data_IF_626918075455
#
_entry.id   IF_626918075455
#
_cell.length_a   1.000
_cell.length_b   1.000
_cell.length_c   1.000
_cell.angle_alpha   90.00
_cell.angle_beta   90.00
_cell.angle_gamma   90.00
#
_symmetry.space_group_name_H-M   'P 1'
#
loop_
_entity.id
_entity.type
_entity.pdbx_description
1 polymer ?
#
# COMPACT_ATOMS: atom_id res chain seq x y z
N UNK A 1 -11.21 -18.36 13.21
CA UNK A 1 -10.20 -18.78 14.54
C UNK A 1 -9.68 -20.39 14.30
N UNK A 2 -10.28 -21.46 14.74
CA UNK A 2 -9.77 -22.60 15.00
C UNK A 2 -9.03 -22.93 13.73
N UNK A 3 -9.39 -22.96 12.92
CA UNK A 3 -8.75 -24.12 11.34
C UNK A 3 -7.37 -23.01 11.41
N UNK A 4 -7.55 -21.63 11.03
CA UNK A 4 -6.44 -20.67 11.09
C UNK A 4 -5.05 -20.87 11.82
N UNK A 5 -5.65 -21.33 12.90
CA UNK A 5 -4.92 -22.05 14.01
C UNK A 5 -4.43 -23.22 13.94
N UNK A 6 -5.05 -24.27 13.69
CA UNK A 6 -4.51 -25.38 13.07
C UNK A 6 -3.91 -25.59 12.10
N UNK A 7 -4.30 -24.91 10.98
CA UNK A 7 -2.98 -24.51 9.68
C UNK A 7 -2.18 -24.05 10.07
N UNK A 8 -1.57 -23.13 11.08
CA UNK A 8 -0.53 -22.52 11.74
C UNK A 8 0.52 -23.25 12.15
N UNK A 9 -0.25 -24.02 13.20
CA UNK A 9 0.25 -25.49 14.02
C UNK A 9 1.10 -26.53 13.37
N UNK A 10 0.05 -27.11 12.25
CA UNK A 10 0.48 -27.97 10.88
C UNK A 10 1.51 -27.35 10.13
N UNK A 11 1.69 -25.96 9.88
CA UNK A 11 2.75 -25.78 8.79
C UNK A 11 4.10 -25.28 9.72
N UNK A 12 3.93 -24.84 10.95
CA UNK A 12 5.23 -25.06 12.31
C UNK A 12 5.25 -26.51 12.41
N UNK A 13 5.02 -27.41 12.74
CA UNK A 13 4.73 -28.79 13.09
C UNK A 13 5.70 -29.59 12.47
N UNK A 14 5.26 -29.57 10.57
CA UNK A 14 5.92 -29.76 8.99
C UNK A 14 7.18 -29.37 9.08
N UNK A 15 7.61 -27.87 9.48
CA UNK A 15 8.99 -27.47 9.72
C UNK A 15 9.85 -28.28 10.58
N UNK A 16 9.65 -27.77 11.90
CA UNK A 16 10.24 -28.67 12.79
C UNK A 16 10.36 -30.19 12.59
N UNK A 17 9.54 -31.21 12.34
CA UNK A 17 9.78 -32.76 11.83
C UNK A 17 10.74 -32.75 10.75
N UNK A 18 10.76 -31.40 9.80
CA UNK A 18 12.28 -31.41 8.83
C UNK A 18 13.02 -31.39 9.40
N UNK A 19 13.36 -30.82 10.42
CA UNK A 19 14.60 -31.04 11.41
C UNK A 19 15.25 -32.09 11.81
N UNK A 20 14.41 -32.74 12.08
CA UNK A 20 14.48 -34.90 12.63
C UNK A 20 15.10 -34.25 14.04
N UNK A 21 15.68 -33.50 14.64
CA UNK A 21 15.89 -33.16 16.47
C UNK A 21 15.36 -33.78 17.35
N UNK A 22 13.58 -33.88 16.82
CA UNK A 22 12.45 -33.77 17.85
C UNK A 22 11.97 -34.98 17.68
N UNK A 23 11.69 -36.14 18.86
CA UNK A 23 10.73 -37.07 18.67
C UNK A 23 9.32 -36.56 18.42
N UNK A 24 8.59 -37.50 17.70
CA UNK A 24 7.19 -37.38 17.75
C UNK A 24 6.30 -36.84 18.39
N UNK A 25 6.33 -37.60 20.02
CA UNK A 25 5.87 -37.16 21.24
C UNK A 25 6.73 -35.83 21.76
N UNK A 26 7.50 -35.55 21.50
CA UNK A 26 7.72 -33.77 21.75
C UNK A 26 7.10 -32.97 20.69
N UNK A 27 7.42 -33.33 19.19
CA UNK A 27 6.19 -32.44 18.54
C UNK A 27 4.94 -32.15 18.57
N UNK A 28 4.22 -33.42 19.28
CA UNK A 28 2.84 -33.33 19.49
C UNK A 28 2.65 -32.84 21.28
N UNK A 29 3.55 -32.97 21.52
CA UNK A 29 3.34 -31.81 22.77
C UNK A 29 3.26 -30.55 22.60
N UNK A 30 4.70 -30.34 21.91
CA UNK A 30 4.73 -28.59 21.48
C UNK A 30 4.00 -28.25 20.82
N UNK A 31 3.00 -29.09 19.64
CA UNK A 31 2.19 -28.76 19.46
C UNK A 31 0.11 -28.14 19.98
N UNK A 32 0.57 -29.04 20.53
CA UNK A 32 -0.81 -29.20 21.91
C UNK A 32 -0.81 -27.44 22.53
N UNK A 33 0.83 -27.63 22.91
CA UNK A 33 1.05 -26.02 24.13
C UNK A 33 0.71 -25.10 22.78
N UNK A 34 1.73 -25.07 21.45
CA UNK A 34 1.61 -23.56 20.79
C UNK A 34 0.24 -23.47 20.56
N UNK A 35 -1.03 -24.57 20.17
CA UNK A 35 -2.44 -24.37 19.68
C UNK A 35 -3.22 -23.72 21.08
N UNK A 36 -2.60 -24.09 22.01
CA UNK A 36 -3.50 -23.60 23.23
C UNK A 36 -3.08 -22.28 23.50
N UNK A 37 -1.76 -21.73 23.62
CA UNK A 37 -1.06 -20.08 23.53
C UNK A 37 -1.50 -19.41 22.81
N UNK A 38 -1.76 -19.82 20.77
CA UNK A 38 -2.25 -19.25 20.10
C UNK A 38 -3.67 -18.60 20.76
N UNK A 39 -4.55 -19.57 21.29
CA UNK A 39 -6.36 -19.32 21.41
C UNK A 39 -6.10 -18.59 22.86
N UNK A 40 -5.53 -18.49 23.42
CA UNK A 40 -5.61 -17.75 24.49
C UNK A 40 -5.22 -16.26 23.88
N UNK A 41 -3.93 -16.16 23.34
CA UNK A 41 -3.19 -14.94 22.84
C UNK A 41 -4.38 -14.37 21.90
N UNK A 42 -5.16 -14.78 20.96
CA UNK A 42 -5.90 -14.10 19.84
C UNK A 42 -7.65 -14.12 20.57
N UNK A 43 -8.28 -14.64 21.75
CA UNK A 43 -9.35 -14.57 22.47
C UNK A 43 -10.22 -13.18 22.23
N UNK A 44 -9.06 -12.27 22.49
CA UNK A 44 -9.91 -10.54 22.48
C UNK A 44 -9.68 -10.00 21.30
N UNK A 45 -8.71 -10.63 20.48
CA UNK A 45 -7.99 -9.68 19.60
C UNK A 45 -8.38 -10.50 17.82
N UNK A 46 -9.39 -10.84 17.27
CA UNK A 46 -10.20 -11.79 16.09
C UNK A 46 -11.24 -10.98 16.00
N UNK A 47 -11.66 -10.33 14.70
CA UNK A 47 -12.71 -9.48 14.27
C UNK A 47 -12.84 -10.43 12.59
N UNK A 48 -14.06 -10.54 12.86
CA UNK A 48 -14.40 -11.31 11.10
C UNK A 48 -14.87 -10.05 10.51
N UNK A 49 -15.44 -9.27 10.75
CA UNK A 49 -15.66 -8.22 9.81
C UNK A 49 -14.67 -6.85 9.36
N UNK A 50 -13.68 -6.96 9.86
CA UNK A 50 -12.05 -6.62 9.69
C UNK A 50 -10.38 -7.56 9.70
N UNK A 51 -10.70 -8.18 8.71
CA UNK A 51 -9.52 -9.77 9.30
C UNK A 51 -7.94 -8.47 9.67
N UNK A 52 -8.11 -7.45 9.34
CA UNK A 52 -6.84 -6.59 9.37
C UNK A 52 -6.86 -6.25 10.54
N UNK A 53 -7.41 -6.18 11.51
CA UNK A 53 -7.51 -4.98 12.62
C UNK A 53 -6.91 -6.24 13.69
N UNK A 54 -6.12 -6.46 14.76
CA UNK A 54 -4.92 -7.01 15.03
C UNK A 54 -4.08 -7.44 14.20
N UNK A 55 -3.95 -7.69 13.40
CA UNK A 55 -3.16 -8.11 12.68
C UNK A 55 -1.49 -8.27 13.46
N UNK A 56 -1.27 -7.30 13.33
CA UNK A 56 0.20 -6.99 14.25
C UNK A 56 0.40 -7.92 14.99
N UNK A 57 -0.77 -7.83 16.18
CA UNK A 57 -0.44 -8.44 17.48
C UNK A 57 -0.63 -10.19 17.30
N UNK A 58 -1.81 -10.64 16.48
CA UNK A 58 -1.64 -11.91 15.90
C UNK A 58 -0.48 -12.40 15.20
N UNK A 59 0.33 -11.34 14.64
CA UNK A 59 1.19 -12.37 14.03
C UNK A 59 2.65 -12.82 14.75
N UNK A 60 3.36 -13.47 14.40
CA UNK A 60 4.27 -14.78 14.87
C UNK A 60 5.50 -14.48 13.74
N UNK A 61 6.34 -13.60 14.76
CA UNK A 61 7.74 -12.87 13.79
C UNK A 61 9.26 -13.60 14.25
N UNK A 62 9.77 -14.26 13.82
CA UNK A 62 11.19 -14.61 13.70
C UNK A 62 12.12 -13.79 12.97
N UNK A 63 13.42 -12.92 14.09
CA UNK A 63 13.95 -11.99 13.24
C UNK A 63 15.35 -11.86 13.74
N UNK A 64 16.73 -11.48 12.89
CA UNK A 64 17.65 -11.61 13.97
C UNK A 64 18.21 -10.57 14.62
N UNK A 65 16.99 -9.44 14.85
CA UNK A 65 17.03 -8.78 16.15
C UNK A 65 16.34 -9.18 17.14
N UNK A 66 15.37 -9.73 17.28
CA UNK A 66 14.46 -9.86 18.17
C UNK A 66 15.06 -11.46 18.79
N UNK A 67 15.49 -12.43 18.58
CA UNK A 67 15.68 -14.09 18.39
C UNK A 67 14.77 -14.71 17.86
N UNK A 68 13.84 -14.48 19.42
CA UNK A 68 12.59 -15.53 18.69
C UNK A 68 11.26 -14.98 19.17
N UNK A 69 9.79 -15.56 18.92
CA UNK A 69 9.00 -14.84 19.24
C UNK A 69 8.26 -15.77 20.57
N UNK A 70 8.10 -14.89 21.55
CA UNK A 70 7.49 -15.32 22.68
C UNK A 70 6.53 -16.10 22.69
N UNK A 71 5.24 -16.62 21.71
CA UNK A 71 4.55 -17.61 21.74
C UNK A 71 4.80 -18.95 21.30
N UNK A 72 6.15 -18.99 20.34
CA UNK A 72 6.85 -20.57 20.25
C UNK A 72 8.02 -20.05 21.16
N UNK A 73 8.54 -19.57 21.78
CA UNK A 73 9.68 -19.68 23.53
C UNK A 73 8.86 -20.62 24.45
N UNK A 74 7.03 -19.33 24.52
CA UNK A 74 6.77 -20.16 25.37
C UNK A 74 5.93 -21.62 25.55
N UNK A 75 6.02 -22.00 23.92
CA UNK A 75 5.51 -23.13 23.45
C UNK A 75 6.52 -24.19 24.04
N UNK A 76 8.19 -23.48 23.72
CA UNK A 76 9.06 -24.45 24.19
C UNK A 76 9.06 -25.35 25.05
N UNK A 77 8.88 -23.67 26.39
CA UNK A 77 9.23 -24.19 27.53
C UNK A 77 7.69 -24.89 28.39
N UNK A 78 6.69 -24.47 28.13
CA UNK A 78 5.82 -25.30 28.32
C UNK A 78 5.29 -27.04 27.64
N UNK A 79 6.66 -27.08 26.84
CA UNK A 79 6.79 -28.74 25.95
C UNK A 79 8.13 -29.40 26.38
N UNK A 80 8.67 -29.00 27.30
CA UNK A 80 9.94 -29.09 27.48
C UNK A 80 11.23 -29.54 26.57
N UNK A 81 11.40 -28.62 25.08
CA UNK A 81 11.63 -28.80 24.11
C UNK A 81 12.36 -27.50 24.09
N UNK A 82 13.89 -27.53 23.38
CA UNK A 82 14.88 -26.73 23.09
C UNK A 82 14.06 -25.98 21.71
N UNK A 83 14.77 -24.19 21.65
CA UNK A 83 14.53 -23.59 20.48
C UNK A 83 15.13 -23.97 19.42
N UNK A 84 16.28 -24.09 19.60
CA UNK A 84 17.42 -24.59 18.57
C UNK A 84 16.86 -25.95 18.16
N UNK A 85 16.46 -26.98 19.02
CA UNK A 85 15.74 -28.12 18.05
C UNK A 85 14.65 -28.23 16.96
N UNK A 86 14.02 -27.07 17.31
CA UNK A 86 12.85 -26.77 16.23
C UNK A 86 13.27 -25.89 14.86
N UNK A 87 14.68 -26.07 14.52
CA UNK A 87 15.25 -25.76 13.46
C UNK A 87 14.20 -24.74 12.41
N UNK A 88 13.69 -23.81 13.28
CA UNK A 88 13.01 -22.55 12.71
C UNK A 88 14.02 -21.58 11.46
N UNK A 89 13.20 -20.92 10.48
CA UNK A 89 14.18 -20.01 9.73
C UNK A 89 14.77 -19.05 10.64
N UNK A 90 15.94 -18.32 10.27
CA UNK A 90 16.39 -16.47 11.48
C UNK A 90 15.74 -15.68 10.67
N UNK A 91 14.99 -16.10 9.76
CA UNK A 91 13.82 -14.55 8.94
C UNK A 91 12.77 -15.21 8.76
N UNK A 92 11.29 -15.30 9.58
CA UNK A 92 10.06 -15.71 9.19
C UNK A 92 8.93 -14.77 9.87
N UNK A 93 7.92 -14.43 9.17
CA UNK A 93 6.88 -13.61 9.81
C UNK A 93 5.62 -14.88 8.96
N UNK A 94 4.72 -15.17 9.76
CA UNK A 94 3.76 -15.87 9.63
C UNK A 94 2.18 -14.38 10.30
N UNK A 95 1.45 -14.71 9.12
CA UNK A 95 0.27 -13.55 9.61
C UNK A 95 -1.09 -14.79 9.94
N UNK A 96 -1.58 -14.85 10.71
CA UNK A 96 -3.00 -15.39 11.27
C UNK A 96 -4.49 -14.66 11.61
N UNK A 97 -4.98 -14.29 10.62
CA UNK A 97 -5.98 -13.86 10.35
C UNK A 97 -7.28 -14.68 9.83
N UNK A 98 -8.84 -13.84 10.24
CA UNK A 98 -9.68 -14.36 9.83
C UNK A 98 -9.57 -14.71 8.07
N UNK A 99 -9.81 -15.89 7.64
CA UNK A 99 -10.36 -16.30 6.48
C UNK A 99 -8.69 -16.71 5.89
N UNK A 100 -7.69 -16.30 6.14
CA UNK A 100 -6.62 -16.34 5.72
C UNK A 100 -4.69 -16.45 6.57
N UNK A 101 -4.18 -17.42 6.46
CA UNK A 101 -3.10 -17.26 6.94
C UNK A 101 -1.98 -17.47 5.98
N UNK A 102 -0.59 -16.63 6.17
CA UNK A 102 0.10 -16.73 5.14
C UNK A 102 1.37 -16.54 5.92
N UNK A 103 2.41 -16.41 5.33
CA UNK A 103 3.40 -16.25 5.75
C UNK A 103 4.93 -15.94 4.47
N UNK A 104 5.88 -15.41 5.35
CA UNK A 104 7.38 -15.06 4.40
C UNK A 104 8.63 -15.23 5.30
N UNK A 105 9.31 -15.79 4.11
CA UNK A 105 10.45 -16.14 4.78
C UNK A 105 11.49 -15.12 4.45
N UNK A 106 11.93 -14.71 4.92
CA UNK A 106 13.35 -13.36 5.08
C UNK A 106 12.51 -11.88 4.59
N UNK A 107 13.45 -10.81 5.47
CA UNK A 107 12.23 -9.91 5.77
C UNK A 107 12.36 -9.29 4.34
N UNK A 108 12.30 -9.34 3.06
CA UNK A 108 12.58 -9.06 1.74
C UNK A 108 11.65 -9.71 0.50
N UNK A 109 11.39 -10.96 0.85
CA UNK A 109 10.78 -11.70 0.07
C UNK A 109 9.27 -11.38 -0.02
N UNK A 110 8.27 -11.59 -1.10
CA UNK A 110 7.05 -11.73 -1.21
C UNK A 110 6.38 -13.07 -0.26
N UNK A 111 5.43 -12.37 0.54
CA UNK A 111 4.48 -13.18 1.23
C UNK A 111 3.79 -14.55 0.41
N UNK A 112 3.14 -15.51 0.96
CA UNK A 112 2.65 -16.27 0.16
C UNK A 112 1.79 -17.49 1.46
N UNK A 113 0.19 -17.18 1.02
CA UNK A 113 -0.73 -18.17 1.59
C UNK A 113 -0.29 -19.37 1.78
N UNK A 114 -0.58 -19.73 2.76
CA UNK A 114 -0.32 -21.36 3.41
C UNK A 114 -1.90 -21.88 3.33
N UNK A 115 -2.84 -21.53 4.04
CA UNK A 115 -4.52 -21.54 3.65
C UNK A 115 -5.30 -20.80 3.73
N UNK A 116 -6.04 -20.82 3.01
CA UNK A 116 -7.37 -19.82 2.62
C UNK A 116 -8.56 -20.65 3.58
N UNK A 117 -9.67 -19.84 4.31
CA UNK A 117 -10.77 -20.59 4.59
C UNK A 117 -12.06 -19.62 4.04
N UNK A 118 -13.13 -20.47 3.55
CA UNK A 118 -14.48 -20.14 2.93
C UNK A 118 -15.08 -19.03 4.08
N UNK A 119 -15.55 -18.04 4.25
CA UNK A 119 -16.11 -17.07 5.12
C UNK A 119 -17.79 -17.00 4.70
N UNK A 120 -18.83 -16.93 5.40
CA UNK A 120 -20.42 -17.11 5.07
C UNK A 120 -20.26 -15.88 4.01
N UNK A 121 -20.84 -15.90 2.71
CA UNK A 121 -21.08 -15.12 1.63
C UNK A 121 -21.22 -13.94 2.01
N UNK A 122 -22.06 -13.55 3.06
CA UNK A 122 -22.23 -11.67 3.55
C UNK A 122 -20.73 -11.31 4.42
N UNK A 123 -20.04 -11.79 4.62
CA UNK A 123 -17.97 -11.72 5.13
C UNK A 123 -17.10 -11.64 3.74
N UNK A 124 -17.63 -12.45 2.61
CA UNK A 124 -17.04 -12.11 1.42
C UNK A 124 -17.26 -10.66 1.24
N UNK A 125 -18.82 -10.51 0.78
CA UNK A 125 -19.15 -8.90 0.09
C UNK A 125 -18.71 -8.14 0.93
N UNK A 126 -19.14 -8.07 2.52
CA UNK A 126 -17.99 -7.19 3.06
C UNK A 126 -16.65 -7.13 3.10
N UNK A 127 -15.97 -8.34 2.78
CA UNK A 127 -14.78 -8.02 2.57
C UNK A 127 -14.34 -7.31 1.59
N UNK A 128 -15.28 -7.21 0.02
CA UNK A 128 -15.40 -6.61 -1.06
C UNK A 128 -15.59 -5.29 -0.99
N UNK A 129 -16.65 -5.02 0.13
CA UNK A 129 -16.72 -3.94 0.56
C UNK A 129 -15.67 -2.87 0.54
N UNK A 130 -15.15 -4.01 1.83
CA UNK A 130 -13.95 -2.76 2.61
C UNK A 130 -12.77 -2.95 1.93
N UNK A 131 -12.26 -3.36 1.02
CA UNK A 131 -11.07 -3.80 0.20
C UNK A 131 -11.97 -2.01 -0.99
N UNK A 132 -12.84 -2.39 -1.76
CA UNK A 132 -13.13 -0.88 -2.47
C UNK A 132 -13.32 0.38 -1.76
N UNK A 133 -13.69 0.43 -1.00
CA UNK A 133 -13.60 1.58 -0.03
C UNK A 133 -12.58 2.23 0.58
N UNK A 134 -11.70 0.94 0.93
CA UNK A 134 -9.67 1.60 1.18
C UNK A 134 -9.21 2.26 -0.17
N UNK A 135 -9.46 1.33 -1.60
CA UNK A 135 -9.00 1.57 -3.03
C UNK A 135 -9.38 3.38 -3.01
N UNK A 136 -10.77 3.40 -2.98
CA UNK A 136 -11.48 4.75 -3.27
C UNK A 136 -10.75 5.91 -2.36
N UNK A 137 -10.11 5.72 -0.80
CA UNK A 137 -9.58 6.73 0.04
C UNK A 137 -8.55 6.73 -0.12
N UNK A 138 -7.57 5.97 -0.67
CA UNK A 138 -6.47 5.92 -1.21
C UNK A 138 -5.73 6.81 -1.83
N UNK A 139 -6.64 7.00 -2.88
CA UNK A 139 -7.02 7.84 -4.20
C UNK A 139 -6.49 9.48 -3.51
N UNK A 140 -6.86 9.94 -2.37
CA UNK A 140 -7.18 10.91 -1.94
C UNK A 140 -6.29 11.60 -1.30
N UNK A 141 -5.43 10.33 -0.67
CA UNK A 141 -4.28 11.08 0.84
C UNK A 141 -2.56 10.95 -0.38
N UNK A 142 -2.61 11.18 -1.98
CA UNK A 142 -1.10 10.87 -2.39
C UNK A 142 -1.23 12.55 -2.81
N UNK A 143 -1.83 13.48 -2.35
CA UNK A 143 -2.25 14.74 -2.69
C UNK A 143 -1.42 16.08 -1.49
N UNK A 144 -0.66 15.90 -0.80
CA UNK A 144 -0.07 16.70 -0.18
C UNK A 144 1.11 16.69 -0.07
N UNK A 145 2.50 17.67 -0.46
CA UNK A 145 3.37 17.93 0.40
C UNK A 145 3.51 19.55 0.76
N UNK A 146 4.20 19.55 2.08
CA UNK A 146 4.70 21.19 2.36
C UNK A 146 5.85 21.52 1.00
N UNK A 147 5.45 23.25 1.10
CA UNK A 147 5.17 24.50 1.15
C UNK A 147 4.77 25.14 0.37
N UNK A 148 4.35 26.79 0.38
CA UNK A 148 4.77 27.84 0.81
C UNK A 148 3.55 28.78 0.87
N UNK A 149 4.26 30.09 1.36
CA UNK A 149 2.97 31.09 1.68
C UNK A 149 2.32 31.97 0.98
N UNK A 150 1.41 32.65 1.23
CA UNK A 150 0.34 33.51 0.45
C UNK A 150 0.39 34.03 -0.37
N UNK A 151 -0.70 34.51 -1.22
CA UNK A 151 -1.61 35.59 -1.47
C UNK A 151 -2.92 35.57 -2.13
N UNK A 152 -3.51 36.59 -2.04
CA UNK A 152 -4.90 37.14 -2.95
C UNK A 152 -4.46 36.92 -4.71
N UNK A 153 -5.52 36.23 -5.12
CA UNK A 153 -6.91 36.95 -5.23
C UNK A 153 -8.30 35.74 -5.66
N UNK A 154 -9.40 35.96 -5.37
CA UNK A 154 -10.32 35.12 -5.36
C UNK A 154 -10.55 35.83 -7.24
N UNK A 155 -10.86 34.90 -8.15
CA UNK A 155 -11.67 35.01 -9.42
C UNK A 155 -12.71 34.35 -9.76
N UNK A 156 -13.97 34.53 -9.90
CA UNK A 156 -15.60 33.69 -9.89
C UNK A 156 -15.22 33.13 -11.27
N UNK A 157 -14.92 31.70 -11.89
CA UNK A 157 -14.84 31.50 -12.64
C UNK A 157 -16.06 31.32 -13.58
N UNK A 158 -15.91 31.94 -14.98
CA UNK A 158 -16.79 32.45 -15.83
C UNK A 158 -17.99 31.09 -16.35
N UNK A 159 -18.74 31.18 -16.20
CA UNK A 159 -19.64 29.93 -17.16
C UNK A 159 -19.55 30.02 -18.21
N UNK A 160 -19.15 28.45 -19.02
CA UNK A 160 -18.98 28.34 -20.43
C UNK A 160 -19.90 28.46 -21.26
N UNK A 161 -19.82 29.89 -22.43
CA UNK A 161 -20.98 29.96 -23.22
C UNK A 161 -21.24 28.79 -23.77
N UNK A 162 -22.40 28.15 -24.15
CA UNK A 162 -22.54 27.05 -25.39
C UNK A 162 -23.23 27.87 -26.65
N UNK A 163 -22.68 27.93 -27.33
CA UNK A 163 -22.93 28.14 -28.99
C UNK A 163 -23.95 27.14 -29.41
N UNK A 164 -25.21 27.31 -28.84
CA UNK A 164 -26.03 26.55 -29.84
C UNK A 164 -26.26 26.86 -31.44
N UNK A 165 -26.18 26.19 -32.23
CA UNK A 165 -25.90 26.39 -33.75
C UNK A 165 -27.83 26.92 -33.98
N UNK A 166 -28.85 26.44 -33.19
CA UNK A 166 -30.04 26.55 -33.63
C UNK A 166 -30.56 28.17 -33.05
N UNK A 167 -29.40 28.66 -32.39
CA UNK A 167 -30.07 29.80 -31.78
C UNK A 167 -30.37 30.93 -32.38
N UNK A 168 -31.83 31.61 -32.95
CA UNK A 168 -32.69 32.19 -33.04
C UNK A 168 -31.95 33.81 -33.26
N UNK A 169 -30.83 33.99 -32.11
CA UNK A 169 -29.92 34.97 -32.05
C UNK A 169 -28.58 34.96 -32.50
N UNK A 170 -28.59 35.12 -33.99
CA UNK A 170 -26.95 35.06 -34.68
C UNK A 170 -27.08 36.59 -35.20
N UNK A 171 -26.45 37.44 -35.25
CA UNK A 171 -25.68 38.91 -35.30
C UNK A 171 -24.42 38.13 -36.59
N UNK A 172 -25.07 38.23 -37.57
CA UNK A 172 -23.66 38.11 -38.92
C UNK A 172 -22.34 39.14 -38.57
N UNK A 173 -21.45 38.78 -38.43
CA UNK A 173 -20.38 39.52 -38.67
C UNK A 173 -19.68 39.71 -39.58
N UNK A 174 -19.83 41.27 -40.37
CA UNK A 174 -19.70 41.30 -41.75
C UNK A 174 -18.95 42.86 -40.94
N UNK A 175 -17.61 43.10 -40.37
CA UNK A 175 -16.90 44.17 -40.36
C UNK A 175 -15.53 43.78 -39.97
N UNK A 176 -14.58 44.74 -40.39
CA UNK A 176 -12.78 44.35 -40.16
C UNK A 176 -12.82 44.93 -38.67
N UNK A 177 -11.69 44.16 -37.82
CA UNK A 177 -10.88 44.68 -36.68
C UNK A 177 -9.87 45.77 -36.89
N UNK A 178 -9.93 46.62 -36.66
CA UNK A 178 -8.72 48.04 -36.94
C UNK A 178 -7.71 47.86 -36.14
N UNK A 179 -6.49 47.97 -36.60
CA UNK A 179 -5.45 47.47 -36.00
C UNK A 179 -4.00 48.19 -34.85
N UNK A 180 -4.90 48.13 -33.83
CA UNK A 180 -4.83 49.15 -32.94
C UNK A 180 -3.99 48.66 -31.52
N UNK A 181 -3.34 47.57 -31.51
CA UNK A 181 -3.00 46.87 -30.48
C UNK A 181 -1.79 45.85 -30.29
N UNK A 182 -1.09 46.16 -31.16
CA UNK A 182 0.71 45.73 -31.64
C UNK A 182 1.46 46.54 -30.92
N UNK A 183 2.03 45.69 -29.78
CA UNK A 183 3.21 46.28 -29.13
C UNK A 183 4.21 45.06 -28.31
N UNK A 184 5.79 45.20 -28.70
CA UNK A 184 6.72 44.36 -28.61
C UNK A 184 7.62 44.95 -27.29
N UNK A 185 7.89 43.58 -26.25
CA UNK A 185 9.13 43.46 -25.54
C UNK A 185 10.37 44.49 -25.33
N UNK A 186 10.11 45.26 -24.06
CA UNK A 186 11.28 45.62 -23.78
C UNK A 186 11.62 45.56 -22.45
N UNK A 187 12.36 45.54 -21.82
CA UNK A 187 14.19 45.07 -21.87
C UNK A 187 14.60 44.82 -20.16
N UNK A 188 15.95 44.35 -20.15
CA UNK A 188 16.74 44.01 -18.87
C UNK A 188 16.99 45.34 -18.85
N UNK A 189 18.18 45.32 -17.40
CA UNK A 189 19.19 45.94 -16.69
C UNK A 189 20.18 45.07 -15.75
N UNK A 190 21.11 45.58 -15.80
CA UNK A 190 22.91 44.70 -14.66
C UNK A 190 23.83 45.15 -14.56
N UNK A 191 24.14 44.19 -13.27
CA UNK A 191 25.75 44.76 -12.46
C UNK A 191 25.42 45.96 -11.21
N UNK A 192 26.36 46.35 -10.59
CA UNK A 192 27.74 45.24 -10.26
C UNK A 192 27.72 44.33 -8.94
N UNK A 193 28.37 44.17 -7.79
CA UNK A 193 30.01 44.10 -7.87
C UNK A 193 30.27 43.55 -6.25
N UNK A 194 31.16 43.49 -5.59
CA UNK A 194 32.86 42.69 -5.94
C UNK A 194 33.30 41.97 -5.32
N UNK A 195 34.39 41.17 -5.96
CA UNK A 195 35.56 40.81 -5.27
C UNK A 195 35.56 40.42 -3.72
N UNK A 196 36.61 39.31 -3.39
CA UNK A 196 37.82 38.72 -3.90
C UNK A 196 37.95 37.31 -3.30
N UNK A 197 38.81 36.58 -3.81
CA UNK A 197 39.14 35.42 -3.27
C UNK A 197 38.83 34.52 -2.49
N UNK A 198 39.09 33.34 -2.19
CA UNK A 198 40.38 32.24 -2.64
C UNK A 198 39.68 30.89 -2.53
N UNK A 199 40.64 29.89 -3.62
CA UNK A 199 40.03 28.25 -3.97
C UNK A 199 40.35 27.26 -2.73
N UNK A 200 39.29 26.27 -2.46
CA UNK A 200 39.67 24.90 -2.86
C UNK A 200 38.51 24.41 -3.59
N UNK A 201 38.80 22.87 -4.72
CA UNK A 201 37.76 22.78 -5.64
C UNK A 201 37.93 20.87 -5.47
N UNK A 202 37.01 20.05 -6.33
CA UNK A 202 35.82 20.32 -6.49
C UNK A 202 34.64 19.59 -6.18
N UNK A 203 33.80 18.84 -6.82
CA UNK A 203 32.20 18.55 -5.81
C UNK A 203 31.78 17.23 -6.02
N UNK A 204 30.69 17.03 -5.85
CA UNK A 204 29.56 15.69 -5.83
C UNK A 204 28.92 15.79 -6.86
N UNK A 205 28.44 14.89 -8.05
CA UNK A 205 27.88 14.85 -8.70
C UNK A 205 27.19 15.48 -9.83
N UNK A 206 27.16 15.88 -11.12
CA UNK A 206 26.58 15.95 -12.26
C UNK A 206 25.69 14.88 -12.60
N UNK A 207 23.93 15.18 -12.68
CA UNK A 207 23.39 14.60 -13.55
C UNK A 207 23.67 15.16 -14.72
N UNK A 208 23.50 14.14 -15.99
CA UNK A 208 23.32 14.13 -17.53
C UNK A 208 21.81 14.17 -17.80
N UNK A 209 21.25 14.65 -18.32
CA UNK A 209 19.70 14.78 -18.77
C UNK A 209 20.01 14.33 -19.94
N UNK A 210 19.26 12.85 -20.18
CA UNK A 210 18.63 12.69 -21.72
C UNK A 210 17.39 13.16 -21.87
N UNK A 211 17.07 13.58 -23.65
CA UNK A 211 16.01 14.25 -24.10
C UNK A 211 14.82 13.46 -24.10
N UNK A 212 13.40 14.15 -24.08
CA UNK A 212 12.64 12.95 -24.57
C UNK A 212 12.27 13.39 -26.33
N UNK A 213 11.68 12.33 -26.62
CA UNK A 213 11.01 12.55 -27.94
C UNK A 213 9.81 11.90 -27.87
N UNK A 214 8.75 13.29 -28.59
CA UNK A 214 7.42 12.63 -29.36
C UNK A 214 6.17 12.11 -28.39
N UNK A 215 5.15 12.40 -28.07
CA UNK A 215 4.04 11.68 -27.33
C UNK A 215 3.49 11.77 -28.94
N UNK A 216 2.73 10.61 -29.02
CA UNK A 216 1.71 10.18 -29.99
C UNK A 216 0.14 10.57 -29.56
N UNK A 217 -0.07 11.85 -29.71
CA UNK A 217 -1.66 12.58 -29.58
C UNK A 217 -2.80 11.57 -30.73
N UNK A 218 -3.45 10.69 -29.95
CA UNK A 218 -4.64 10.00 -30.34
C UNK A 218 -6.08 10.20 -29.26
N UNK A 219 -7.23 10.27 -29.30
CA UNK A 219 -7.94 10.32 -28.68
C UNK A 219 -8.78 9.08 -28.73
N UNK A 220 -8.08 8.33 -27.48
CA UNK A 220 -9.02 6.68 -27.08
C UNK A 220 -10.80 7.88 -26.38
N UNK A 221 -11.62 7.82 -26.58
CA UNK A 221 -12.92 7.86 -26.37
C UNK A 221 -13.16 7.14 -25.23
N UNK A 222 -13.54 7.44 -24.08
CA UNK A 222 -13.76 6.55 -22.47
C UNK A 222 -15.19 6.53 -22.74
N UNK A 223 -15.46 5.31 -22.41
CA UNK A 223 -17.11 5.22 -22.62
C UNK A 223 -18.23 4.24 -21.59
N UNK A 224 -17.59 5.18 -20.61
CA UNK A 224 -19.00 4.68 -19.44
C UNK A 224 -19.54 5.92 -19.63
N UNK A 225 -20.91 5.95 -19.31
CA UNK A 225 -21.92 5.01 -18.91
C UNK A 225 -23.29 4.48 -19.24
N UNK A 226 -23.09 3.08 -19.09
CA UNK A 226 -24.26 2.22 -19.19
C UNK A 226 -25.56 3.17 -18.40
N UNK A 227 -26.97 3.44 -18.94
CA UNK A 227 -27.81 4.34 -18.37
C UNK A 227 -28.97 3.46 -18.63
N UNK A 228 -30.21 3.19 -17.50
CA UNK A 228 -31.22 2.16 -17.75
C UNK A 228 -32.19 2.84 -17.67
N UNK A 229 -32.90 3.09 -18.97
CA UNK A 229 -34.52 3.72 -19.45
C UNK A 229 -34.85 2.60 -19.79
N UNK A 230 -35.99 1.80 -19.23
CA UNK A 230 -37.22 0.93 -19.89
C UNK A 230 -37.54 1.48 -21.05
N UNK A 231 -38.29 0.10 -21.41
CA UNK A 231 -39.89 -0.08 -22.37
C UNK A 231 -39.88 -1.55 -21.82
#
# INVERSE_FOLDING_TARGET
MKEEIAATVVFITRLVKKHEKLSKQKIDKFASKLTSILFAKYKSHWYLENPVKGQAFRCIRLNKHQGTDSVLERACVESSVDFGDLGMPKEMTIWVDPFEVCCRYGEKNRPFTIARFEGNEYQEISRQISIAVEKATSDYHSGSSSDDEESNVNEPKTIPTVSNPNSIYQSNYSQSIPPWSYYSRRKMYAMDGYHQSSCYIPPHKMYKSYRSTVAFTGPRVDRYHWVNTKR
#
